data_IF_837419237376
#
_entry.id   IF_837419237376
#
_cell.length_a   1.000
_cell.length_b   1.000
_cell.length_c   1.000
_cell.angle_alpha   90.00
_cell.angle_beta   90.00
_cell.angle_gamma   90.00
#
_symmetry.space_group_name_H-M   'P 1'
#
loop_
_entity.id
_entity.type
_entity.pdbx_description
1 polymer ?
#
# COMPACT_ATOMS: atom_id res chain seq x y z
N UNK A 1 50.41 -9.11 15.57
CA UNK A 1 51.76 -8.09 15.48
C UNK A 1 52.86 -7.58 16.44
N UNK A 2 52.67 -7.30 17.88
CA UNK A 2 53.34 -6.91 19.12
C UNK A 2 54.34 -8.42 19.25
N UNK A 3 53.62 -9.47 19.30
CA UNK A 3 54.14 -10.52 20.02
C UNK A 3 55.48 -11.06 18.91
N UNK A 4 54.98 -11.25 17.88
CA UNK A 4 56.24 -11.47 16.28
C UNK A 4 57.55 -10.35 16.57
N UNK A 5 56.71 -9.21 16.45
CA UNK A 5 57.86 -7.85 16.91
C UNK A 5 58.74 -8.27 17.54
N UNK A 6 58.44 -8.21 18.87
CA UNK A 6 59.17 -8.79 20.39
C UNK A 6 59.90 -9.72 19.87
N UNK A 7 59.24 -10.94 19.94
CA UNK A 7 60.03 -12.36 19.58
C UNK A 7 61.32 -12.07 18.59
N UNK A 8 61.28 -11.02 17.35
CA UNK A 8 62.18 -11.02 16.50
C UNK A 8 63.10 -9.96 16.94
N UNK A 9 62.93 -9.11 17.80
CA UNK A 9 63.60 -8.35 18.64
C UNK A 9 65.31 -9.00 19.38
N UNK A 10 63.81 -9.73 20.23
CA UNK A 10 64.88 -11.52 21.30
C UNK A 10 65.43 -12.11 20.29
N UNK A 11 65.15 -12.47 19.49
CA UNK A 11 66.32 -12.75 18.22
C UNK A 11 66.96 -11.91 17.66
N UNK A 12 67.18 -11.20 17.06
CA UNK A 12 68.22 -10.31 16.63
C UNK A 12 69.31 -10.04 17.82
N UNK A 13 68.53 -9.63 19.01
CA UNK A 13 69.41 -9.90 20.56
C UNK A 13 70.43 -11.25 20.95
N UNK A 14 69.81 -12.62 20.84
CA UNK A 14 70.12 -13.89 20.76
C UNK A 14 71.48 -13.85 19.65
N UNK A 15 70.87 -13.78 18.29
CA UNK A 15 72.21 -13.55 17.16
C UNK A 15 72.97 -13.02 17.63
N UNK A 16 72.73 -11.61 17.79
CA UNK A 16 74.27 -10.37 18.33
C UNK A 16 75.43 -10.96 19.42
N UNK A 17 74.20 -11.67 20.48
CA UNK A 17 74.90 -11.93 21.73
C UNK A 17 75.85 -13.77 21.22
N UNK A 18 75.55 -13.92 20.32
CA UNK A 18 76.18 -15.25 19.75
C UNK A 18 77.02 -15.44 18.95
N UNK A 19 77.03 -13.80 18.09
CA UNK A 19 78.48 -13.36 17.04
C UNK A 19 79.22 -13.31 18.17
N UNK A 20 79.26 -12.32 19.15
CA UNK A 20 80.00 -11.35 20.37
C UNK A 20 80.74 -12.69 20.82
N UNK A 21 80.13 -13.89 21.31
CA UNK A 21 80.91 -15.06 21.95
C UNK A 21 81.64 -15.70 21.02
N UNK A 22 81.18 -15.86 19.64
CA UNK A 22 81.81 -16.77 18.39
C UNK A 22 83.26 -15.90 18.49
N UNK A 23 83.00 -14.70 17.82
CA UNK A 23 84.82 -13.51 18.51
C UNK A 23 85.45 -13.82 19.13
N UNK A 24 84.54 -13.59 20.87
CA UNK A 24 85.50 -14.13 21.27
C UNK A 24 86.17 -15.65 22.22
N UNK A 25 85.70 -16.59 21.36
CA UNK A 25 85.77 -17.79 21.70
C UNK A 25 87.16 -17.90 20.58
N UNK A 26 86.91 -16.92 19.10
CA UNK A 26 88.11 -17.15 18.17
C UNK A 26 89.51 -16.34 18.65
N UNK A 27 89.50 -15.41 19.29
CA UNK A 27 90.15 -14.36 19.97
C UNK A 27 91.29 -15.17 21.57
N UNK A 28 90.53 -15.86 21.51
CA UNK A 28 90.96 -16.58 23.06
C UNK A 28 91.50 -18.04 22.23
N UNK A 29 91.61 -18.42 20.98
CA UNK A 29 91.91 -19.55 20.42
C UNK A 29 93.68 -19.43 20.58
N UNK A 30 93.62 -18.09 19.84
CA UNK A 30 94.69 -17.46 19.19
C UNK A 30 95.77 -16.93 19.92
N UNK A 31 95.37 -17.75 21.72
CA UNK A 31 96.51 -17.40 23.09
C UNK A 31 96.79 -18.32 23.42
N UNK A 32 96.05 -19.67 23.45
CA UNK A 32 96.49 -21.14 23.80
C UNK A 32 97.06 -21.78 22.30
N UNK A 33 98.16 -21.60 22.13
CA UNK A 33 99.02 -22.53 21.24
C UNK A 33 100.34 -23.13 22.47
N UNK A 34 99.63 -23.92 23.81
CA UNK A 34 100.71 -24.40 24.78
C UNK A 34 99.90 -25.23 25.77
N UNK A 35 99.73 -26.85 25.82
CA UNK A 35 99.40 -27.80 26.89
C UNK A 35 98.35 -28.15 26.86
N UNK A 36 98.27 -29.07 26.90
CA UNK A 36 96.81 -30.53 26.88
C UNK A 36 95.98 -29.73 28.23
N UNK A 37 94.94 -30.03 27.87
CA UNK A 37 94.03 -29.78 29.02
C UNK A 37 92.56 -29.42 28.61
N UNK A 38 91.54 -29.98 28.71
CA UNK A 38 90.04 -29.31 27.98
C UNK A 38 89.66 -28.35 29.38
N UNK A 39 89.03 -27.54 28.57
CA UNK A 39 87.51 -27.44 28.89
C UNK A 39 86.95 -27.33 28.02
N UNK A 40 85.55 -28.23 27.89
CA UNK A 40 84.25 -28.10 26.97
C UNK A 40 84.12 -26.49 26.09
N UNK A 41 84.73 -26.43 25.48
CA UNK A 41 84.17 -25.20 24.44
C UNK A 41 82.80 -26.27 23.53
N UNK A 42 82.06 -25.15 24.20
CA UNK A 42 80.67 -25.67 23.37
C UNK A 42 81.44 -25.62 21.48
N UNK A 43 81.38 -26.50 21.41
CA UNK A 43 81.65 -26.53 19.56
C UNK A 43 81.08 -26.47 18.91
N UNK A 44 81.46 -25.76 17.76
CA UNK A 44 81.28 -24.48 17.07
C UNK A 44 79.77 -25.13 16.20
N UNK A 45 79.80 -26.26 15.66
CA UNK A 45 79.11 -26.68 15.22
C UNK A 45 77.46 -26.73 16.64
N UNK A 46 77.94 -26.95 17.95
CA UNK A 46 76.51 -27.18 18.48
C UNK A 46 76.02 -25.63 18.93
N UNK A 47 76.89 -24.32 18.42
CA UNK A 47 76.14 -23.29 18.81
C UNK A 47 75.46 -22.86 17.14
N UNK A 48 76.04 -23.21 15.95
CA UNK A 48 75.46 -22.88 15.34
C UNK A 48 74.29 -24.38 14.99
N UNK A 49 74.26 -25.46 15.46
CA UNK A 49 73.16 -25.83 15.76
C UNK A 49 71.89 -25.29 16.66
N UNK A 50 72.54 -25.00 17.79
CA UNK A 50 71.96 -23.64 18.34
C UNK A 50 70.95 -22.67 17.99
N UNK A 51 71.97 -22.34 16.92
CA UNK A 51 71.15 -21.07 16.28
C UNK A 51 70.19 -21.74 15.51
N UNK A 52 70.52 -22.27 14.62
CA UNK A 52 69.42 -22.47 13.46
C UNK A 52 68.31 -23.23 14.33
N UNK A 53 68.12 -23.95 15.08
CA UNK A 53 66.84 -24.41 16.32
C UNK A 53 66.39 -23.22 16.31
N UNK A 54 67.20 -22.10 17.00
CA UNK A 54 66.29 -20.96 17.54
C UNK A 54 65.94 -20.03 16.35
N UNK A 55 65.87 -20.19 15.07
CA UNK A 55 65.74 -19.49 13.99
C UNK A 55 64.05 -20.30 13.30
N UNK A 56 64.26 -21.62 13.90
CA UNK A 56 63.60 -22.69 13.42
C UNK A 56 62.13 -22.78 14.59
N UNK A 57 62.45 -22.03 15.62
CA UNK A 57 61.04 -22.03 16.71
C UNK A 57 59.99 -21.05 16.27
N UNK A 58 60.22 -19.42 16.27
CA UNK A 58 58.93 -18.60 16.11
C UNK A 58 58.32 -19.45 14.91
N UNK A 59 58.67 -19.70 13.79
CA UNK A 59 58.02 -20.18 12.77
C UNK A 59 56.58 -21.53 12.96
N UNK A 60 57.07 -21.51 14.34
CA UNK A 60 55.99 -23.13 14.87
C UNK A 60 54.86 -22.28 15.75
N UNK A 61 54.94 -21.72 15.95
CA UNK A 61 53.47 -21.22 16.69
C UNK A 61 52.55 -20.12 15.99
N UNK A 62 51.56 -21.21 15.48
CA UNK A 62 50.55 -20.99 15.01
C UNK A 62 48.98 -20.32 15.88
N UNK A 63 48.73 -19.49 15.41
CA UNK A 63 47.80 -18.55 16.69
C UNK A 63 45.74 -18.71 15.57
N UNK A 64 44.73 -19.16 16.28
CA UNK A 64 43.96 -19.34 15.57
C UNK A 64 43.50 -18.17 16.39
N UNK A 65 42.31 -17.11 15.91
CA UNK A 65 41.78 -16.38 16.69
C UNK A 65 39.74 -16.71 17.30
N UNK A 66 39.36 -16.09 17.86
CA UNK A 66 38.58 -16.66 18.20
C UNK A 66 37.14 -15.79 16.92
N UNK A 67 36.52 -16.86 16.37
CA UNK A 67 35.69 -16.81 15.56
C UNK A 67 36.05 -17.45 14.10
N UNK A 68 37.44 -18.36 14.69
CA UNK A 68 37.90 -18.84 12.99
C UNK A 68 38.21 -20.39 13.96
N UNK A 69 38.30 -21.06 12.45
CA UNK A 69 38.32 -22.50 12.83
C UNK A 69 39.59 -23.05 11.36
N UNK A 70 41.06 -23.15 11.94
CA UNK A 70 41.53 -23.94 11.29
C UNK A 70 41.62 -25.39 10.87
N UNK A 71 41.71 -25.71 9.73
CA UNK A 71 41.83 -27.13 8.74
C UNK A 71 43.82 -27.01 8.99
N UNK A 72 44.44 -28.23 9.67
CA UNK A 72 45.62 -28.46 9.58
C UNK A 72 45.72 -29.81 8.39
N UNK A 73 46.61 -29.32 7.92
CA UNK A 73 47.12 -30.23 6.47
C UNK A 73 48.73 -30.54 6.88
N UNK A 74 48.41 -31.66 7.14
CA UNK A 74 50.08 -32.33 6.84
C UNK A 74 50.78 -33.24 5.81
N UNK A 75 51.55 -32.38 5.00
CA UNK A 75 51.78 -32.73 3.53
C UNK A 75 50.72 -32.79 2.63
N UNK A 76 50.00 -32.02 3.12
CA UNK A 76 48.89 -31.79 2.02
C UNK A 76 47.21 -33.26 2.44
N UNK A 77 47.69 -34.12 3.31
CA UNK A 77 46.63 -34.59 3.72
C UNK A 77 45.89 -33.77 5.28
N UNK A 78 44.54 -33.75 5.41
CA UNK A 78 43.87 -33.13 6.75
C UNK A 78 43.92 -34.03 7.36
N UNK A 79 44.20 -33.69 8.48
CA UNK A 79 44.72 -34.48 10.00
C UNK A 79 43.58 -33.84 10.90
N UNK A 80 43.59 -33.14 11.17
CA UNK A 80 42.34 -32.53 12.08
C UNK A 80 42.24 -31.10 12.16
N UNK A 81 40.83 -30.57 12.54
CA UNK A 81 40.39 -28.92 12.58
C UNK A 81 40.60 -28.50 14.38
N UNK A 82 41.22 -27.29 14.24
CA UNK A 82 41.83 -26.82 15.24
C UNK A 82 40.43 -25.49 15.41
N UNK A 83 40.15 -25.54 16.42
CA UNK A 83 39.20 -24.29 17.32
C UNK A 83 40.23 -22.91 17.67
N UNK A 84 39.53 -21.97 18.43
CA UNK A 84 40.72 -20.99 18.44
C UNK A 84 41.07 -21.24 19.65
N UNK A 85 42.75 -20.76 19.34
CA UNK A 85 43.92 -21.25 20.59
C UNK A 85 45.70 -21.05 20.01
N UNK A 86 46.57 -20.90 20.55
CA UNK A 86 47.93 -21.28 20.30
C UNK A 86 48.11 -22.76 19.89
N UNK A 87 48.60 -23.16 19.22
CA UNK A 87 49.36 -24.85 18.90
C UNK A 87 50.77 -24.36 18.09
N UNK A 88 51.23 -25.37 19.20
CA UNK A 88 52.81 -25.62 18.69
C UNK A 88 53.09 -26.46 17.82
N UNK A 89 53.40 -26.35 16.08
CA UNK A 89 53.65 -27.65 15.69
C UNK A 89 54.68 -26.63 13.97
N UNK A 90 55.73 -27.83 13.56
CA UNK A 90 56.58 -27.76 12.80
C UNK A 90 55.86 -27.31 11.34
N UNK A 91 56.41 -26.04 11.17
CA UNK A 91 55.90 -24.82 10.21
C UNK A 91 55.74 -25.71 8.68
N UNK A 92 56.88 -26.52 8.35
CA UNK A 92 57.33 -27.28 7.37
C UNK A 92 56.77 -28.29 6.74
N UNK A 93 56.15 -29.19 7.82
CA UNK A 93 55.28 -30.48 7.94
C UNK A 93 53.51 -30.21 8.08
N UNK A 94 53.43 -29.36 8.63
CA UNK A 94 51.95 -28.86 8.66
C UNK A 94 51.68 -27.25 8.17
N UNK A 95 50.49 -26.96 7.60
CA UNK A 95 49.87 -25.99 7.37
C UNK A 95 49.14 -25.87 7.77
N UNK A 96 48.62 -24.40 8.43
CA UNK A 96 46.95 -24.02 9.15
C UNK A 96 46.27 -23.79 8.32
N UNK A 97 45.17 -24.18 7.38
CA UNK A 97 44.50 -22.68 6.33
C UNK A 97 43.11 -22.72 7.97
N UNK A 98 42.74 -21.06 7.47
CA UNK A 98 41.91 -21.04 8.41
C UNK A 98 40.73 -20.37 7.48
N UNK A 99 39.25 -20.72 8.13
CA UNK A 99 38.17 -20.37 7.97
C UNK A 99 37.29 -19.92 8.98
N UNK A 100 36.69 -18.53 8.50
CA UNK A 100 36.28 -17.78 8.98
C UNK A 100 34.33 -18.35 9.51
N UNK A 101 34.51 -18.16 10.93
CA UNK A 101 33.14 -19.10 10.84
C UNK A 101 31.84 -17.77 11.96
N UNK A 102 32.15 -16.41 11.67
CA UNK A 102 31.81 -15.39 11.73
C UNK A 102 30.17 -15.50 10.88
N UNK A 103 29.38 -14.73 10.62
CA UNK A 103 28.12 -14.79 10.07
C UNK A 103 28.85 -13.58 8.74
N UNK A 104 29.09 -14.42 7.62
CA UNK A 104 29.54 -13.62 6.20
C UNK A 104 28.77 -12.83 5.79
N UNK A 105 28.52 -11.93 4.43
CA UNK A 105 28.05 -11.05 3.85
C UNK A 105 28.48 -11.00 2.75
N UNK A 106 27.29 -11.38 1.47
CA UNK A 106 27.78 -11.68 0.38
C UNK A 106 26.67 -11.00 -0.54
N UNK A 107 27.45 -9.50 -1.39
CA UNK A 107 26.77 -8.80 -1.98
C UNK A 107 26.75 -9.60 -3.45
N UNK A 108 25.63 -9.41 -4.22
CA UNK A 108 25.57 -10.17 -5.01
C UNK A 108 24.93 -8.90 -6.13
N UNK A 109 25.44 -8.39 -7.43
CA UNK A 109 24.92 -8.03 -8.32
C UNK A 109 24.62 -9.03 -9.99
N UNK A 110 23.57 -9.18 -9.98
CA UNK A 110 23.50 -10.13 -11.63
C UNK A 110 22.23 -9.17 -12.58
N UNK A 111 22.76 -9.21 -13.57
CA UNK A 111 21.55 -9.25 -14.66
C UNK A 111 20.40 -10.15 -14.82
N UNK A 112 19.39 -10.03 -15.16
CA UNK A 112 18.10 -11.14 -15.14
C UNK A 112 17.49 -10.58 -16.13
N UNK A 113 16.37 -11.30 -16.78
CA UNK A 113 15.68 -11.08 -17.59
C UNK A 113 13.77 -11.72 -17.25
N UNK A 114 12.70 -10.67 -16.77
CA UNK A 114 11.26 -11.08 -16.25
C UNK A 114 10.97 -12.19 -17.72
N UNK A 115 9.44 -12.52 -16.73
CA UNK A 115 8.77 -13.21 -17.50
C UNK A 115 8.09 -12.61 -19.53
N UNK A 116 8.39 -11.30 -18.97
CA UNK A 116 7.95 -10.59 -20.84
C UNK A 116 9.32 -10.74 -21.21
N UNK A 117 10.18 -10.98 -20.67
CA UNK A 117 11.76 -10.76 -21.36
C UNK A 117 12.44 -9.47 -21.11
N UNK A 118 12.14 -8.98 -20.02
CA UNK A 118 12.24 -7.58 -20.43
C UNK A 118 13.46 -7.81 -19.31
N UNK A 119 14.65 -7.19 -19.63
CA UNK A 119 16.14 -7.17 -18.79
C UNK A 119 15.59 -6.21 -17.62
N UNK A 120 16.65 -7.02 -16.66
CA UNK A 120 16.25 -5.75 -15.08
C UNK A 120 18.15 -6.09 -14.36
N UNK A 121 18.32 -5.29 -13.78
CA UNK A 121 19.11 -6.02 -12.75
C UNK A 121 18.85 -5.77 -10.94
N UNK A 122 19.46 -6.84 -10.33
CA UNK A 122 19.37 -6.97 -9.73
C UNK A 122 20.48 -7.12 -8.16
N UNK A 123 20.41 -6.44 -7.44
CA UNK A 123 21.12 -6.08 -5.95
C UNK A 123 20.73 -6.75 -4.81
N UNK A 124 21.28 -8.29 -4.66
CA UNK A 124 21.04 -8.63 -3.16
C UNK A 124 22.00 -8.89 -2.51
N UNK A 125 22.10 -9.52 -0.88
CA UNK A 125 22.85 -9.27 0.11
C UNK A 125 21.72 -10.88 0.64
N UNK A 126 23.16 -11.74 0.66
CA UNK A 126 23.25 -12.87 1.34
C UNK A 126 23.68 -13.10 2.46
N UNK A 127 23.78 -13.64 3.64
CA UNK A 127 23.95 -13.85 4.75
C UNK A 127 24.27 -15.27 5.29
N UNK A 128 25.35 -15.77 5.27
CA UNK A 128 25.36 -17.33 5.71
C UNK A 128 26.89 -17.23 7.01
N UNK A 129 26.83 -18.77 7.40
CA UNK A 129 27.77 -19.06 8.29
C UNK A 129 27.91 -20.24 8.34
N UNK A 130 29.73 -20.50 8.26
CA UNK A 130 29.68 -21.96 8.12
C UNK A 130 29.38 -22.57 9.41
N UNK A 131 29.29 -24.09 9.39
CA UNK A 131 29.08 -24.93 10.44
C UNK A 131 30.05 -25.47 11.07
N UNK A 132 30.86 -25.17 11.93
CA UNK A 132 31.63 -25.72 12.71
C UNK A 132 32.23 -27.69 12.76
N UNK A 133 31.09 -27.97 12.59
CA UNK A 133 31.17 -29.19 12.85
C UNK A 133 31.64 -29.80 11.27
N UNK A 134 31.87 -29.60 10.42
CA UNK A 134 32.27 -29.49 8.69
C UNK A 134 32.94 -28.68 8.12
N UNK A 135 33.74 -28.40 9.05
CA UNK A 135 34.87 -27.59 8.28
C UNK A 135 35.88 -28.01 7.44
N UNK A 136 36.31 -29.30 8.08
CA UNK A 136 37.04 -30.04 7.37
C UNK A 136 36.46 -30.56 5.66
N UNK A 137 34.69 -31.21 6.03
CA UNK A 137 34.40 -31.56 4.19
C UNK A 137 34.35 -30.33 3.50
N UNK A 138 34.32 -28.56 4.12
CA UNK A 138 34.58 -27.83 3.21
C UNK A 138 35.86 -27.44 2.52
N UNK A 139 36.94 -27.92 3.34
CA UNK A 139 38.26 -28.05 3.00
C UNK A 139 38.54 -28.91 2.03
N UNK A 140 37.91 -29.98 1.41
CA UNK A 140 37.77 -31.41 0.80
C UNK A 140 36.96 -30.99 -0.45
N UNK A 141 35.66 -30.79 -0.70
CA UNK A 141 35.04 -31.00 -1.73
C UNK A 141 35.04 -29.13 -1.99
N UNK A 142 35.17 -27.99 -1.67
CA UNK A 142 35.43 -26.64 -1.99
C UNK A 142 36.98 -26.06 -2.15
N UNK A 143 37.66 -27.00 -1.26
CA UNK A 143 39.29 -26.47 -1.28
C UNK A 143 39.52 -25.37 -0.59
N UNK A 144 38.62 -24.25 -0.45
CA UNK A 144 38.87 -22.87 0.14
C UNK A 144 37.51 -22.29 0.92
N UNK A 145 37.90 -21.25 1.33
CA UNK A 145 36.35 -20.73 1.26
C UNK A 145 36.14 -19.86 0.28
N UNK A 146 36.61 -19.11 -0.34
CA UNK A 146 36.36 -18.27 -1.63
C UNK A 146 35.38 -19.39 -2.75
N UNK A 147 36.15 -20.64 -2.48
CA UNK A 147 35.47 -21.34 -3.64
C UNK A 147 34.32 -21.59 -3.33
N UNK A 148 33.65 -21.83 -1.88
CA UNK A 148 32.42 -21.99 -1.35
C UNK A 148 31.54 -21.14 -1.83
N UNK A 149 32.10 -19.71 -1.45
CA UNK A 149 31.32 -18.26 -1.20
C UNK A 149 31.39 -18.19 -2.83
N UNK A 150 31.95 -18.38 -3.86
CA UNK A 150 31.61 -18.38 -5.17
C UNK A 150 30.50 -19.25 -5.24
N UNK A 151 30.33 -20.60 -5.38
CA UNK A 151 29.67 -21.57 -5.43
C UNK A 151 28.63 -21.42 -5.12
N UNK A 152 28.37 -20.84 -3.74
CA UNK A 152 26.76 -19.94 -2.41
C UNK A 152 26.38 -19.12 -3.75
N UNK A 153 27.21 -17.83 -4.16
CA UNK A 153 26.90 -17.06 -5.29
C UNK A 153 26.54 -17.27 -5.88
N UNK A 154 26.75 -18.28 -6.84
CA UNK A 154 26.66 -18.80 -8.32
C UNK A 154 25.09 -19.19 -8.23
N UNK A 155 24.64 -19.81 -6.95
CA UNK A 155 23.93 -20.62 -6.90
C UNK A 155 22.46 -19.65 -6.46
N UNK A 156 22.97 -18.69 -5.62
CA UNK A 156 21.75 -17.60 -5.28
C UNK A 156 21.21 -17.03 -6.57
N UNK A 157 22.53 -16.53 -7.29
CA UNK A 157 22.16 -16.12 -8.58
C UNK A 157 21.33 -17.18 -9.62
N UNK A 158 21.19 -18.31 -9.47
CA UNK A 158 20.58 -18.94 -10.37
C UNK A 158 19.36 -19.25 -10.09
N UNK A 159 19.28 -19.33 -8.63
CA UNK A 159 17.56 -19.74 -8.07
C UNK A 159 16.94 -18.42 -7.83
N UNK A 160 17.70 -16.73 -7.50
CA UNK A 160 17.09 -15.89 -7.89
C UNK A 160 16.72 -15.57 -9.09
N UNK A 161 17.18 -16.18 -10.29
CA UNK A 161 16.82 -15.57 -11.56
C UNK A 161 15.66 -16.71 -11.95
N UNK A 162 15.89 -17.76 -11.92
CA UNK A 162 14.38 -18.80 -12.07
C UNK A 162 13.20 -18.20 -11.37
N UNK A 163 13.30 -17.77 -9.64
CA UNK A 163 11.91 -17.16 -9.22
C UNK A 163 11.81 -16.00 -9.89
N UNK A 164 12.72 -15.19 -10.34
CA UNK A 164 12.07 -13.76 -10.69
C UNK A 164 11.64 -13.91 -11.79
N UNK A 165 11.89 -14.86 -13.06
CA UNK A 165 11.62 -15.38 -14.50
C UNK A 165 10.48 -15.47 -14.77
N UNK A 166 9.62 -15.70 -13.25
CA UNK A 166 8.11 -16.25 -13.24
C UNK A 166 7.13 -14.71 -13.27
N UNK A 167 7.69 -13.68 -12.89
CA UNK A 167 6.52 -12.75 -12.58
C UNK A 167 7.28 -11.76 -14.14
N UNK A 168 6.29 -10.84 -14.27
CA UNK A 168 6.42 -9.76 -15.37
C UNK A 168 7.09 -8.66 -14.60
N UNK A 169 7.25 -7.76 -15.25
CA UNK A 169 8.11 -6.78 -15.07
C UNK A 169 7.16 -5.36 -14.20
N UNK A 170 6.09 -5.17 -14.55
CA UNK A 170 5.05 -4.17 -14.47
C UNK A 170 4.46 -4.53 -13.07
N UNK A 171 4.42 -6.10 -12.44
CA UNK A 171 4.20 -6.98 -11.15
C UNK A 171 5.02 -6.61 -9.84
N UNK A 172 6.40 -7.12 -10.57
CA UNK A 172 7.91 -6.88 -9.99
C UNK A 172 7.63 -5.39 -9.00
N UNK A 173 7.85 -4.59 -9.79
CA UNK A 173 7.95 -3.19 -9.53
C UNK A 173 6.52 -2.43 -8.58
N UNK A 174 5.19 -2.89 -8.95
CA UNK A 174 4.37 -2.72 -7.86
C UNK A 174 4.57 -3.65 -6.58
N UNK A 175 4.78 -4.72 -6.46
CA UNK A 175 4.65 -5.85 -5.64
C UNK A 175 6.07 -6.44 -4.87
N UNK A 176 7.05 -5.57 -5.05
CA UNK A 176 8.26 -6.38 -4.89
C UNK A 176 8.38 -6.44 -2.94
N UNK A 177 7.83 -5.89 -2.30
CA UNK A 177 8.02 -6.29 -0.80
C UNK A 177 7.66 -8.21 -0.38
N UNK A 178 6.56 -8.58 -1.33
CA UNK A 178 5.85 -9.98 -1.52
C UNK A 178 6.84 -10.61 -2.35
N UNK A 179 7.82 -10.46 -2.94
CA UNK A 179 8.49 -11.21 -3.69
C UNK A 179 9.93 -11.52 -3.07
N UNK A 180 10.24 -10.74 -2.21
CA UNK A 180 11.40 -10.82 -1.08
C UNK A 180 11.64 -12.12 -0.48
N UNK A 181 10.54 -12.71 0.58
CA UNK A 181 10.52 -13.80 0.89
C UNK A 181 10.64 -15.34 0.27
N UNK A 182 10.06 -14.93 -1.41
CA UNK A 182 9.80 -16.24 -1.99
C UNK A 182 11.31 -16.18 -2.24
N UNK A 183 11.77 -15.12 -3.01
CA UNK A 183 13.41 -15.38 -3.35
C UNK A 183 14.18 -16.01 -2.29
N UNK A 184 14.12 -15.27 -0.65
CA UNK A 184 14.75 -16.16 0.35
C UNK A 184 14.50 -17.17 0.75
N UNK A 185 13.29 -17.87 0.45
CA UNK A 185 12.53 -19.28 0.84
C UNK A 185 13.68 -20.48 -0.49
N UNK A 186 13.46 -19.84 -1.66
CA UNK A 186 13.87 -20.51 -2.58
C UNK A 186 15.70 -20.50 -2.37
N UNK A 187 16.24 -19.76 -2.19
CA UNK A 187 17.36 -19.71 -1.76
C UNK A 187 17.80 -20.39 -0.44
N UNK A 188 17.45 -20.20 0.67
CA UNK A 188 17.67 -20.80 1.82
C UNK A 188 17.44 -22.46 1.44
N UNK A 189 15.98 -22.95 0.59
CA UNK A 189 16.21 -24.16 0.56
C UNK A 189 17.49 -24.76 -0.52
N UNK A 190 17.89 -24.22 -1.23
CA UNK A 190 19.04 -24.55 -2.22
C UNK A 190 20.45 -24.86 -1.36
N UNK A 191 20.38 -23.67 -0.49
CA UNK A 191 22.01 -23.29 0.09
C UNK A 191 21.94 -24.05 1.80
N UNK A 192 21.06 -24.65 2.46
CA UNK A 192 20.99 -24.42 4.13
C UNK A 192 21.19 -26.30 3.90
N UNK A 193 20.95 -27.22 3.43
CA UNK A 193 21.54 -28.44 3.79
C UNK A 193 22.63 -29.01 2.75
N UNK A 194 23.05 -28.42 1.74
CA UNK A 194 23.82 -28.77 0.74
C UNK A 194 25.50 -28.44 1.05
N UNK A 195 25.82 -27.10 1.32
CA UNK A 195 27.05 -26.30 1.24
C UNK A 195 27.95 -26.53 2.90
N UNK A 196 27.03 -27.44 3.84
CA UNK A 196 27.46 -27.26 4.95
C UNK A 196 27.45 -25.79 6.00
N UNK A 197 26.62 -24.90 5.28
CA UNK A 197 26.31 -23.41 5.89
C UNK A 197 25.42 -23.24 6.44
N UNK A 198 25.16 -22.49 7.58
CA UNK A 198 23.79 -22.00 8.00
C UNK A 198 23.29 -20.96 7.41
N UNK A 199 22.55 -21.17 6.58
CA UNK A 199 21.90 -19.75 6.22
C UNK A 199 21.16 -19.11 7.36
N UNK A 200 21.22 -17.55 7.33
CA UNK A 200 20.73 -16.61 7.87
C UNK A 200 19.86 -16.09 7.14
N UNK A 201 20.20 -15.31 6.27
CA UNK A 201 18.76 -14.47 5.37
C UNK A 201 19.50 -14.26 4.20
N UNK A 202 18.48 -14.18 3.14
CA UNK A 202 18.67 -13.76 1.98
C UNK A 202 17.56 -12.21 1.32
N UNK A 203 18.28 -11.07 1.39
CA UNK A 203 17.77 -9.93 0.94
C UNK A 203 17.80 -9.24 -0.15
N UNK A 204 16.56 -8.63 -0.90
CA UNK A 204 16.74 -8.22 -2.17
C UNK A 204 16.84 -6.97 -1.92
N UNK A 205 18.22 -6.50 -2.31
CA UNK A 205 18.48 -4.68 -1.94
C UNK A 205 17.68 -3.62 -2.91
N UNK A 206 17.57 -5.01 -4.35
CA UNK A 206 17.24 -3.18 -5.76
C UNK A 206 16.99 -4.18 -6.37
N UNK A 207 16.12 -3.59 -7.49
CA UNK A 207 15.52 -4.43 -8.80
C UNK A 207 15.45 -2.99 -9.51
N UNK A 208 16.35 -2.93 -10.32
CA UNK A 208 16.26 -1.73 -11.57
C UNK A 208 16.24 -2.19 -12.74
N UNK A 209 15.01 -1.16 -13.53
CA UNK A 209 15.04 -1.38 -15.07
C UNK A 209 15.57 -0.48 -15.61
N UNK A 210 15.73 -0.38 -17.45
CA UNK A 210 16.21 0.53 -17.51
C UNK A 210 15.37 1.85 -17.68
N UNK A 211 15.81 3.23 -17.17
CA UNK A 211 14.90 3.97 -17.18
C UNK A 211 13.80 4.81 -18.32
N UNK A 212 14.08 4.19 -19.80
CA UNK A 212 12.95 4.19 -20.36
C UNK A 212 11.74 3.37 -20.39
N UNK A 213 12.08 2.54 -19.57
CA UNK A 213 11.31 1.41 -19.19
C UNK A 213 10.22 1.21 -18.10
N UNK A 214 11.06 2.20 -17.11
CA UNK A 214 10.68 2.77 -15.99
C UNK A 214 9.56 3.71 -16.16
N UNK A 215 9.77 4.67 -16.97
CA UNK A 215 8.76 6.11 -17.69
C UNK A 215 7.98 5.49 -18.00
N UNK A 216 8.16 4.54 -19.34
CA UNK A 216 6.79 3.66 -20.16
C UNK A 216 5.98 3.15 -19.09
N UNK A 217 6.18 2.28 -17.96
CA UNK A 217 5.29 1.85 -17.44
C UNK A 217 4.76 2.78 -16.33
N UNK A 218 4.78 4.01 -15.91
CA UNK A 218 4.63 5.11 -15.14
C UNK A 218 3.46 5.68 -16.19
N UNK A 219 3.71 6.27 -17.49
CA UNK A 219 3.27 6.61 -18.19
C UNK A 219 2.37 5.60 -18.37
N UNK A 220 2.06 4.62 -18.34
CA UNK A 220 0.83 3.05 -18.80
C UNK A 220 0.18 3.40 -17.34
N UNK A 221 0.11 3.16 -16.35
CA UNK A 221 -0.30 3.17 -15.34
C UNK A 221 -0.89 5.06 -14.79
N UNK A 222 -0.29 5.93 -15.48
CA UNK A 222 -0.83 7.14 -14.86
C UNK A 222 -2.05 7.22 -16.37
N UNK A 223 -2.09 6.58 -17.58
CA UNK A 223 -2.96 6.63 -18.32
C UNK A 223 -4.29 5.77 -18.22
N UNK A 224 -3.98 4.07 -17.34
CA UNK A 224 -4.97 3.65 -17.30
C UNK A 224 -5.79 4.26 -15.37
N UNK A 225 -5.00 4.55 -14.78
CA UNK A 225 -5.44 5.47 -14.01
C UNK A 225 -6.43 6.74 -14.39
N UNK A 226 -5.80 7.20 -15.51
CA UNK A 226 -6.71 8.68 -16.27
C UNK A 226 -8.29 7.79 -16.53
N UNK A 227 -7.87 6.57 -17.43
CA UNK A 227 -9.43 5.86 -18.11
C UNK A 227 -10.18 5.41 -16.76
N UNK A 228 -9.10 5.03 -15.82
CA UNK A 228 -10.24 4.40 -14.52
C UNK A 228 -11.32 5.39 -14.45
N UNK A 229 -10.54 6.76 -13.88
CA UNK A 229 -11.65 8.16 -13.27
C UNK A 229 -12.49 8.71 -14.39
N UNK A 230 -12.07 8.66 -15.72
CA UNK A 230 -13.10 8.56 -16.45
C UNK A 230 -14.02 7.80 -16.71
N UNK A 231 -14.07 6.58 -16.38
CA UNK A 231 -15.03 5.17 -16.36
C UNK A 231 -15.83 5.66 -15.36
N UNK A 232 -15.29 5.81 -13.95
CA UNK A 232 -16.21 6.61 -12.60
C UNK A 232 -16.66 7.92 -13.13
N UNK A 233 -16.31 8.63 -13.83
CA UNK A 233 -16.83 9.90 -14.01
C UNK A 233 -17.86 9.71 -14.53
N UNK A 234 -17.91 8.70 -15.42
CA UNK A 234 -19.09 8.48 -16.47
C UNK A 234 -20.07 7.67 -16.11
N UNK A 235 -19.86 6.69 -15.22
CA UNK A 235 -20.67 5.89 -14.13
C UNK A 235 -21.52 7.14 -12.87
N UNK A 236 -20.86 7.57 -12.60
CA UNK A 236 -21.18 9.21 -11.75
C UNK A 236 -21.88 9.70 -12.41
N UNK A 237 -22.03 9.93 -13.93
CA UNK A 237 -22.60 10.57 -14.55
C UNK A 237 -24.02 10.27 -14.79
N UNK A 238 -23.83 8.94 -15.28
CA UNK A 238 -25.41 7.49 -15.22
C UNK A 238 -26.35 7.71 -14.68
N UNK A 239 -25.44 7.43 -13.40
CA UNK A 239 -26.47 7.66 -11.89
C UNK A 239 -27.01 8.80 -11.39
N UNK A 240 -26.17 10.37 -11.70
CA UNK A 240 -26.83 11.50 -11.61
C UNK A 240 -27.97 11.66 -12.75
N UNK A 241 -27.85 10.89 -13.93
CA UNK A 241 -28.83 11.97 -14.36
C UNK A 241 -30.07 10.74 -14.22
N UNK A 242 -30.11 9.07 -14.17
CA UNK A 242 -31.17 8.71 -13.36
C UNK A 242 -31.34 8.41 -12.03
N UNK A 243 -30.58 9.56 -11.52
CA UNK A 243 -31.48 9.97 -9.96
C UNK A 243 -32.24 11.41 -10.38
N UNK A 244 -31.79 12.10 -11.61
CA UNK A 244 -32.68 13.02 -11.89
C UNK A 244 -34.00 12.86 -13.04
N UNK A 245 -33.64 11.88 -13.59
CA UNK A 245 -34.85 11.58 -14.16
C UNK A 245 -36.07 10.86 -12.80
N UNK A 246 -35.61 9.82 -12.17
CA UNK A 246 -36.47 9.80 -10.81
C UNK A 246 -37.05 10.77 -10.53
N UNK A 247 -36.17 11.73 -9.72
CA UNK A 247 -36.89 12.76 -9.33
C UNK A 247 -37.66 13.76 -10.35
N UNK A 248 -37.54 13.70 -11.68
CA UNK A 248 -38.38 14.24 -12.43
C UNK A 248 -39.37 13.59 -12.34
N UNK A 249 -39.61 11.80 -12.52
CA UNK A 249 -40.74 11.71 -12.82
C UNK A 249 -41.92 11.38 -11.43
N UNK A 250 -41.04 11.37 -10.08
CA UNK A 250 -41.91 11.70 -8.75
C UNK A 250 -42.53 13.20 -9.21
N UNK A 251 -41.69 13.85 -9.32
CA UNK A 251 -42.03 15.39 -9.60
C UNK A 251 -43.64 15.77 -10.53
N UNK A 252 -43.54 15.12 -11.73
CA UNK A 252 -44.56 15.09 -12.51
C UNK A 252 -45.43 13.83 -11.84
N UNK A 253 -45.55 12.93 -10.94
CA UNK A 253 -46.78 12.28 -11.01
C UNK A 253 -47.24 13.15 -9.54
N UNK A 254 -46.21 13.78 -8.42
CA UNK A 254 -47.20 14.68 -7.77
C UNK A 254 -47.74 15.49 -8.10
N UNK A 255 -47.45 16.58 -9.02
CA UNK A 255 -47.95 17.78 -9.99
C UNK A 255 -49.22 16.86 -10.05
N UNK A 256 -49.61 16.03 -11.25
CA UNK A 256 -50.63 15.45 -11.88
C UNK A 256 -51.24 14.52 -10.50
N UNK A 257 -51.31 13.97 -9.01
CA UNK A 257 -51.62 14.33 -8.34
C UNK A 257 -52.17 15.43 -7.32
N UNK A 258 -51.62 16.21 -7.47
CA UNK A 258 -51.88 17.57 -7.09
C UNK A 258 -53.30 18.48 -7.89
N UNK A 259 -53.11 18.27 -9.61
CA UNK A 259 -53.57 18.65 -10.02
C UNK A 259 -55.47 18.03 -10.03
N UNK A 260 -55.45 16.52 -9.85
CA UNK A 260 -56.45 15.94 -9.53
C UNK A 260 -56.69 16.35 -8.13
N UNK A 261 -56.37 16.52 -7.36
CA UNK A 261 -56.93 16.80 -6.07
C UNK A 261 -57.42 18.42 -6.34
N UNK A 262 -56.87 19.05 -7.00
CA UNK A 262 -57.43 20.22 -7.12
C UNK A 262 -58.13 20.13 -7.80
N UNK A 263 -58.81 19.83 -8.97
CA UNK A 263 -60.07 19.65 -9.48
C UNK A 263 -60.93 18.86 -9.12
N UNK A 264 -60.65 17.81 -7.77
CA UNK A 264 -61.64 17.15 -7.16
C UNK A 264 -62.22 18.30 -6.02
N UNK A 265 -61.88 19.02 -5.18
CA UNK A 265 -61.73 20.19 -4.43
C UNK A 265 -62.72 20.63 -5.40
N UNK A 266 -61.83 21.58 -6.45
CA UNK A 266 -62.97 22.40 -7.73
C UNK A 266 -64.90 21.39 -7.56
N UNK A 267 -64.64 20.40 -7.68
CA UNK A 267 -65.64 20.22 -8.23
C UNK A 267 -67.01 20.21 -6.73
N UNK A 268 -65.98 19.36 -5.79
CA UNK A 268 -66.78 19.56 -4.17
C UNK A 268 -67.24 21.17 -3.78
N UNK A 269 -66.56 22.02 -4.38
CA UNK A 269 -66.64 23.21 -4.18
C UNK A 269 -67.64 23.50 -4.71
N UNK A 270 -67.97 23.39 -6.10
CA UNK A 270 -69.44 24.08 -6.94
C UNK A 270 -70.16 23.09 -7.00
N UNK A 271 -70.31 22.02 -6.60
CA UNK A 271 -71.69 21.50 -5.93
C UNK A 271 -72.03 21.59 -4.34
N UNK A 272 -71.14 21.77 -3.63
CA UNK A 272 -71.40 22.82 -2.54
C UNK A 272 -71.91 23.94 -2.29
N UNK A 273 -71.50 24.84 -3.32
CA UNK A 273 -72.08 26.04 -3.86
C UNK A 273 -73.62 26.12 -4.02
N UNK A 274 -73.93 24.78 -5.54
CA UNK A 274 -75.12 24.65 -6.11
C UNK A 274 -75.79 24.15 -4.83
N UNK A 275 -75.36 23.38 -4.30
CA UNK A 275 -76.38 23.06 -3.04
C UNK A 275 -76.72 24.25 -2.36
N UNK A 276 -75.92 25.06 -1.48
CA UNK A 276 -76.41 26.35 -1.29
C UNK A 276 -76.89 27.47 -1.69
N UNK A 277 -76.86 27.18 -2.72
CA UNK A 277 -77.72 28.41 -3.87
C UNK A 277 -78.63 27.73 -4.18
N UNK A 278 -78.98 26.75 -4.18
CA UNK A 278 -80.57 25.84 -3.96
C UNK A 278 -81.09 25.70 -2.37
N UNK A 279 -80.44 26.07 -1.39
CA UNK A 279 -81.07 25.98 0.00
C UNK A 279 -81.53 27.46 -0.07
N UNK A 280 -80.52 28.09 -0.41
CA UNK A 280 -81.21 29.48 -0.15
C UNK A 280 -82.40 30.12 -1.49
N UNK A 281 -82.67 29.39 -2.47
CA UNK A 281 -83.85 29.51 -3.47
C UNK A 281 -84.88 29.08 -2.56
N UNK A 282 -85.42 27.56 -2.00
CA UNK A 282 -86.07 27.49 -1.21
C UNK A 282 -86.44 28.30 -0.08
N UNK A 283 -85.80 28.68 0.28
CA UNK A 283 -85.88 29.72 1.65
C UNK A 283 -86.64 30.82 1.34
N UNK A 284 -86.29 31.36 -0.19
CA UNK A 284 -86.59 32.66 -0.28
C UNK A 284 -88.09 32.42 -0.91
N UNK A 285 -88.39 31.08 -1.54
CA UNK A 285 -89.31 30.94 -2.04
C UNK A 285 -90.29 30.73 -0.82
N UNK A 286 -90.08 29.77 -0.11
CA UNK A 286 -91.02 29.82 0.99
C UNK A 286 -91.19 31.11 2.17
N UNK A 287 -90.22 32.19 1.90
CA UNK A 287 -90.48 33.72 2.27
C UNK A 287 -91.42 34.45 1.12
N UNK A 288 -91.52 34.17 0.25
CA UNK A 288 -91.98 35.14 -0.69
C UNK A 288 -93.65 34.03 -1.01
N UNK A 289 -93.83 33.18 0.04
CA UNK A 289 -95.47 32.71 -0.08
C UNK A 289 -95.62 31.46 -0.93
N UNK A 290 -94.81 31.05 -1.59
CA UNK A 290 -95.07 29.60 -2.27
C UNK A 290 -95.15 28.95 -2.20
N UNK A 291 -96.13 27.34 -1.95
CA UNK A 291 -95.97 26.31 -1.73
C UNK A 291 -94.69 25.37 -1.95
N UNK A 292 -93.57 24.89 -1.35
CA UNK A 292 -92.39 24.20 -1.31
C UNK A 292 -92.78 22.62 -1.18
N UNK A 293 -92.95 21.49 -2.16
CA UNK A 293 -92.97 20.25 -1.80
C UNK A 293 -91.75 19.73 -1.63
N UNK A 294 -91.42 19.20 -0.34
CA UNK A 294 -90.25 18.38 -0.26
C UNK A 294 -90.33 16.71 -0.54
N UNK A 295 -89.71 16.55 -1.72
CA UNK A 295 -89.59 14.66 -1.58
C UNK A 295 -88.22 14.31 -1.53
N UNK A 296 -87.61 13.35 -0.69
CA UNK A 296 -86.42 12.55 -0.17
C UNK A 296 -86.84 11.90 -1.49
N UNK A 297 -85.14 11.66 -2.30
CA UNK A 297 -85.02 10.87 -3.07
C UNK A 297 -84.08 10.53 -3.01
N UNK A 298 -83.37 9.00 -3.37
CA UNK A 298 -82.40 8.08 -2.93
C UNK A 298 -81.50 7.94 -4.12
N UNK A 299 -80.54 8.65 -4.34
CA UNK A 299 -79.53 8.57 -5.41
C UNK A 299 -77.96 7.80 -5.21
N UNK A 300 -78.02 6.33 -5.05
CA UNK A 300 -77.31 5.59 -4.47
C UNK A 300 -76.97 6.04 -2.74
N UNK A 301 -75.81 5.79 -2.30
CA UNK A 301 -75.50 5.99 -0.47
C UNK A 301 -75.57 7.53 -0.34
N UNK A 302 -76.52 8.09 -1.10
CA UNK A 302 -76.44 9.74 -0.45
C UNK A 302 -78.23 10.45 -0.08
N UNK A 303 -79.09 10.88 0.46
CA UNK A 303 -80.32 10.76 0.38
C UNK A 303 -79.99 12.58 0.36
N UNK A 304 -80.73 12.45 -1.06
CA UNK A 304 -81.08 14.05 -1.66
C UNK A 304 -82.40 14.22 -1.81
N UNK A 305 -82.31 15.47 -0.85
CA UNK A 305 -83.83 16.18 -0.96
C UNK A 305 -84.12 17.04 -2.11
N UNK A 306 -84.92 16.37 -2.53
CA UNK A 306 -85.77 17.39 -4.03
C UNK A 306 -86.35 18.67 -3.21
N UNK A 307 -86.24 19.51 -3.87
CA UNK A 307 -87.99 20.70 -3.57
C UNK A 307 -87.96 21.13 -4.56
N UNK A 308 -89.25 20.79 -4.49
CA UNK A 308 -89.93 21.08 -6.24
C UNK A 308 -90.87 22.34 -5.63
N UNK A 309 -90.52 23.73 -6.29
CA UNK A 309 -91.46 24.75 -5.99
C UNK A 309 -92.66 24.67 -7.41
N UNK A 310 -94.23 24.85 -6.80
CA UNK A 310 -94.66 25.01 -7.59
C UNK A 310 -95.32 26.21 -7.78
N UNK A 311 -95.57 26.08 -9.20
CA UNK A 311 -96.02 27.78 -10.36
C UNK A 311 -97.44 27.20 -10.07
N UNK A 312 -98.33 28.90 -9.95
CA UNK A 312 -99.36 29.01 -10.01
C UNK A 312 -99.78 30.00 -11.19
N UNK A 313 -100.83 30.68 -11.66
CA UNK A 313 -100.77 31.71 -12.53
C UNK A 313 -100.65 32.98 -11.96
N UNK A 314 -100.32 33.33 -10.55
CA UNK A 314 -100.05 34.52 -10.05
C UNK A 314 -98.34 34.87 -9.81
N UNK A 315 -97.68 33.23 -10.19
CA UNK A 315 -96.36 32.96 -9.45
C UNK A 315 -95.63 32.37 -10.82
N UNK A 316 -94.81 33.46 -11.60
CA UNK A 316 -94.14 32.76 -13.04
C UNK A 316 -92.79 32.53 -12.74
N UNK A 317 -92.53 32.42 -11.32
CA UNK A 317 -90.50 32.01 -10.99
C UNK A 317 -89.86 33.56 -11.13
N UNK A 318 -90.25 34.23 -12.18
CA UNK A 318 -89.20 35.46 -12.48
C UNK A 318 -89.03 36.48 -11.11
N UNK A 319 -90.22 36.28 -9.82
CA UNK A 319 -90.02 37.33 -8.78
C UNK A 319 -88.77 36.66 -8.12
N UNK A 320 -88.18 35.33 -7.89
CA UNK A 320 -87.58 34.66 -7.31
C UNK A 320 -86.27 34.75 -7.75
N UNK A 321 -85.83 34.85 -9.18
CA UNK A 321 -84.96 35.14 -9.86
C UNK A 321 -84.63 36.82 -9.88
N UNK A 322 -85.33 37.16 -9.56
CA UNK A 322 -85.20 39.12 -9.43
C UNK A 322 -85.03 39.32 -8.21
N UNK A 323 -85.40 38.57 -7.07
CA UNK A 323 -84.98 38.84 -6.09
C UNK A 323 -83.33 37.84 -5.78
N UNK A 324 -83.37 36.50 -6.29
CA UNK A 324 -81.93 36.44 -5.82
C UNK A 324 -80.82 37.33 -6.47
N UNK A 325 -81.05 37.84 -7.75
CA UNK A 325 -79.80 38.60 -8.66
C UNK A 325 -80.07 39.80 -7.29
N UNK A 326 -81.03 40.05 -6.83
CA UNK A 326 -80.78 41.70 -6.04
C UNK A 326 -80.42 41.03 -4.59
N UNK A 327 -80.18 40.15 -4.24
CA UNK A 327 -79.60 39.34 -2.88
C UNK A 327 -78.30 39.07 -3.35
N UNK A 328 -77.63 38.64 -4.68
CA UNK A 328 -76.27 38.71 -5.22
C UNK A 328 -75.86 39.82 -5.25
N UNK A 329 -76.27 41.06 -6.27
CA UNK A 329 -75.84 42.22 -6.22
C UNK A 329 -75.56 43.29 -4.53
N UNK A 330 -76.59 42.67 -3.49
CA UNK A 330 -75.75 43.28 -2.45
C UNK A 330 -75.07 42.61 -1.61
N UNK A 331 -74.47 41.14 -1.81
CA UNK A 331 -73.22 40.58 -1.34
C UNK A 331 -72.24 40.56 -1.74
N UNK A 332 -72.24 41.20 -3.14
CA UNK A 332 -70.83 41.84 -3.95
C UNK A 332 -70.77 43.51 -3.60
N UNK A 333 -71.60 44.00 -3.23
CA UNK A 333 -71.39 45.17 -2.68
C UNK A 333 -70.95 45.47 -1.45
N UNK A 334 -69.43 46.37 -1.89
CA UNK A 334 -67.97 46.64 -0.85
C UNK A 334 -68.72 47.32 0.04
N UNK A 335 -69.63 47.92 0.08
CA UNK A 335 -70.37 49.08 1.18
C UNK A 335 -69.11 50.70 1.02
N UNK A 336 -68.79 50.97 0.26
CA UNK A 336 -68.14 52.25 0.29
C UNK A 336 -68.90 52.82 -0.79
N UNK A 337 -69.12 54.20 -0.11
CA UNK A 337 -69.70 55.56 -1.01
C UNK A 337 -68.63 55.56 -2.11
N UNK A 338 -69.50 56.27 -3.24
CA UNK A 338 -68.16 57.01 -4.22
C UNK A 338 -68.00 58.28 -3.60
N UNK A 339 -66.67 58.66 -3.77
CA UNK A 339 -66.43 60.03 -3.71
C UNK A 339 -66.85 60.82 -5.01
N UNK A 340 -67.64 61.86 -4.26
CA UNK A 340 -68.14 62.73 -5.41
C UNK A 340 -66.68 63.96 -5.54
N UNK A 341 -65.58 64.85 -6.36
CA UNK A 341 -65.58 65.81 -5.96
C UNK A 341 -66.02 67.03 -6.85
N UNK A 342 -66.36 67.58 -6.83
CA UNK A 342 -66.74 69.02 -7.36
C UNK A 342 -66.01 70.18 -7.68
N UNK A 343 -65.35 70.23 -8.80
CA UNK A 343 -64.34 71.44 -9.47
C UNK A 343 -65.13 72.49 -10.24
N UNK A 344 -64.82 73.16 -10.38
CA UNK A 344 -65.75 74.63 -10.98
C UNK A 344 -66.37 74.62 -12.61
N UNK A 345 -66.12 73.16 -12.57
CA UNK A 345 -66.05 73.33 -14.58
C UNK A 345 -66.91 71.74 -14.62
N UNK A 346 -67.40 70.87 -13.56
CA UNK A 346 -68.10 69.74 -13.96
C UNK A 346 -67.68 68.52 -12.66
N UNK A 347 -69.04 68.37 -12.55
CA UNK A 347 -68.45 66.79 -11.32
C UNK A 347 -68.06 65.58 -12.53
N UNK A 348 -66.98 64.76 -12.16
CA UNK A 348 -66.21 63.52 -12.29
C UNK A 348 -66.51 62.44 -11.16
N UNK A 349 -67.29 61.68 -11.98
CA UNK A 349 -67.96 60.31 -11.30
C UNK A 349 -66.74 59.40 -11.53
N UNK A 350 -65.77 58.90 -10.35
CA UNK A 350 -64.82 57.61 -11.30
C UNK A 350 -65.53 56.48 -10.85
N UNK A 351 -65.74 55.83 -11.92
CA UNK A 351 -66.25 54.60 -11.52
C UNK A 351 -64.82 53.52 -11.69
N UNK A 352 -64.61 52.51 -10.34
CA UNK A 352 -63.79 51.43 -10.50
C UNK A 352 -63.98 51.08 -11.47
N UNK A 353 -62.62 50.33 -12.43
CA UNK A 353 -62.70 49.38 -13.39
C UNK A 353 -62.20 48.15 -12.67
N UNK A 354 -62.74 46.61 -12.99
CA UNK A 354 -62.32 45.47 -12.80
C UNK A 354 -60.63 45.34 -12.58
N UNK A 355 -59.89 45.24 -11.91
CA UNK A 355 -58.66 45.19 -12.30
C UNK A 355 -58.50 43.49 -12.03
N UNK A 356 -59.06 42.88 -12.90
CA UNK A 356 -58.30 41.40 -13.31
C UNK A 356 -58.45 41.34 -14.74
N UNK A 357 -57.03 41.88 -15.01
CA UNK A 357 -56.17 41.49 -16.42
C UNK A 357 -54.58 41.55 -15.59
N UNK A 358 -54.37 40.18 -15.44
CA UNK A 358 -52.16 39.95 -15.17
C UNK A 358 -52.33 39.30 -13.60
N UNK A 359 -52.35 38.10 -13.55
CA UNK A 359 -50.96 37.39 -13.43
C UNK A 359 -51.27 36.28 -13.91
#
# INVERSE_FOLDING_TARGET
>A
MIFAFVTAVLFLAVIAVGIVLFVRAQVNKKKRTGKRGAPAGLSLSLVAAAALLLIMLPGSFHTVEAGEIAVVKRLGVIVKTETSGTYFDFWLTRSYEKYDAKVQQLEINTSAYTSDAQPMDISMTVQFQIRQDNVQDIAIDYGSLTALTNRIQSVAIERTKAELSKYQAEVLIATRENISPSVESTISQAIGDKYYVTFKSAVLTDISFSDAFEAAVEAKMMAQQEKLQAEYENEKAKEKADTALYVAEQEAKALLAKAQAQADADVAAAEAEAKGIMLKSVEVARMLGYTVEEKKEKDGETEVTVYTIVFDDLHTGKDIAEYMKYIEYLSKWDGKLPQVVTGDSGIMITVPSDGTSGK
#
